data_IF_278193781103
#
_entry.id   IF_278193781103
#
_cell.length_a   1.000
_cell.length_b   1.000
_cell.length_c   1.000
_cell.angle_alpha   90.00
_cell.angle_beta   90.00
_cell.angle_gamma   90.00
#
_symmetry.space_group_name_H-M   'P 1'
#
loop_
_entity.id
_entity.type
_entity.pdbx_description
1 polymer ?
#
# COMPACT_ATOMS: atom_id res chain seq x y z
N UNK A 1 -47.61 -33.31 -9.29
CA UNK A 1 -48.28 -34.19 -8.20
C UNK A 1 -49.02 -33.36 -7.51
N UNK A 2 -50.55 -33.26 -7.58
CA UNK A 2 -51.65 -32.77 -6.43
C UNK A 2 -51.29 -31.62 -6.14
N UNK A 3 -51.51 -30.25 -7.34
CA UNK A 3 -52.15 -29.47 -6.17
C UNK A 3 -53.64 -28.90 -7.39
N UNK A 4 -54.25 -29.62 -8.01
CA UNK A 4 -55.10 -29.14 -8.61
C UNK A 4 -56.43 -30.43 -7.99
N UNK A 5 -57.46 -30.15 -8.12
CA UNK A 5 -58.94 -30.50 -7.11
C UNK A 5 -58.42 -30.07 -6.06
N UNK A 6 -59.10 -28.84 -5.23
CA UNK A 6 -60.70 -28.80 -4.43
C UNK A 6 -60.20 -27.32 -4.29
N UNK A 7 -61.24 -26.53 -5.61
CA UNK A 7 -61.69 -25.37 -5.32
C UNK A 7 -62.70 -25.80 -6.44
N UNK A 8 -64.50 -26.26 -5.46
CA UNK A 8 -65.65 -26.48 -6.45
C UNK A 8 -66.38 -24.97 -6.17
N UNK A 9 -66.07 -23.71 -7.00
CA UNK A 9 -67.24 -22.66 -6.15
C UNK A 9 -68.82 -23.06 -6.20
N UNK A 10 -69.55 -23.70 -4.61
CA UNK A 10 -70.56 -23.81 -5.08
C UNK A 10 -71.23 -22.76 -5.37
N UNK A 11 -71.78 -22.26 -6.56
CA UNK A 11 -72.53 -21.07 -6.95
C UNK A 11 -73.70 -21.75 -6.07
N UNK A 12 -74.32 -21.09 -5.11
CA UNK A 12 -75.72 -21.10 -4.59
C UNK A 12 -76.33 -20.11 -5.80
N UNK A 13 -77.11 -20.93 -6.55
CA UNK A 13 -77.85 -19.91 -7.62
C UNK A 13 -79.24 -19.62 -6.56
N UNK A 14 -79.73 -18.04 -6.54
CA UNK A 14 -80.24 -17.89 -5.46
C UNK A 14 -81.85 -17.64 -6.22
N UNK A 15 -82.42 -18.98 -6.71
CA UNK A 15 -83.95 -18.96 -7.71
C UNK A 15 -84.14 -20.46 -7.36
N UNK A 16 -84.55 -20.49 -5.85
CA UNK A 16 -85.48 -21.24 -5.47
C UNK A 16 -86.50 -20.55 -5.36
N UNK A 17 -87.52 -20.45 -6.11
CA UNK A 17 -89.09 -20.07 -5.69
C UNK A 17 -89.72 -20.73 -5.16
N UNK A 18 -89.91 -20.84 -4.21
CA UNK A 18 -90.57 -21.84 -3.34
C UNK A 18 -92.18 -21.15 -3.35
N UNK A 19 -92.82 -21.22 -4.72
CA UNK A 19 -94.23 -20.99 -5.14
C UNK A 19 -94.62 -21.65 -3.63
N UNK A 20 -95.34 -20.95 -2.77
CA UNK A 20 -96.29 -21.65 -1.59
C UNK A 20 -97.57 -21.95 -2.38
N UNK A 21 -97.88 -23.42 -2.44
CA UNK A 21 -99.34 -23.64 -3.10
C UNK A 21 -99.83 -23.31 -2.69
N UNK A 22 -100.92 -22.78 -3.10
CA UNK A 22 -101.79 -22.10 -2.69
C UNK A 22 -103.38 -23.06 -3.39
N UNK A 23 -103.33 -23.88 -2.17
CA UNK A 23 -104.52 -25.31 -2.35
C UNK A 23 -105.59 -24.31 -2.05
N UNK A 24 -106.41 -23.92 -2.92
CA UNK A 24 -107.05 -22.92 -3.32
C UNK A 24 -108.32 -23.74 -4.27
N UNK A 25 -110.00 -24.49 -3.75
CA UNK A 25 -111.03 -24.92 -4.42
C UNK A 25 -110.80 -25.97 -4.90
N UNK A 26 -110.86 -26.98 -4.27
CA UNK A 26 -111.94 -28.23 -4.21
C UNK A 26 -113.06 -28.04 -3.45
N UNK A 27 -114.19 -28.16 -3.78
CA UNK A 27 -115.97 -28.29 -2.71
C UNK A 27 -116.26 -29.47 -2.80
N UNK A 28 -117.33 -29.54 -1.77
CA UNK A 28 -118.31 -30.87 -2.18
C UNK A 28 -117.91 -31.91 -1.39
N UNK A 29 -118.83 -32.59 -0.09
CA UNK A 29 -119.85 -32.14 0.58
C UNK A 29 -120.14 -32.78 1.95
N UNK A 30 -120.00 -32.43 3.00
CA UNK A 30 -120.74 -32.65 4.31
C UNK A 30 -119.63 -33.88 5.07
N UNK A 31 -119.13 -33.58 6.18
CA UNK A 31 -119.72 -34.45 7.71
C UNK A 31 -118.39 -34.49 8.38
N UNK A 32 -117.17 -35.34 8.11
CA UNK A 32 -116.22 -35.84 8.88
C UNK A 32 -114.99 -34.63 8.78
N UNK A 33 -114.28 -34.38 7.54
CA UNK A 33 -113.23 -34.04 7.45
C UNK A 33 -113.05 -33.06 8.24
N UNK A 34 -112.95 -32.11 8.79
CA UNK A 34 -112.64 -31.13 9.53
C UNK A 34 -111.52 -31.10 10.40
N UNK A 35 -111.10 -32.22 11.25
CA UNK A 35 -110.11 -32.81 11.96
C UNK A 35 -108.98 -33.36 11.32
N UNK A 36 -109.11 -33.83 10.29
CA UNK A 36 -108.17 -34.57 9.53
C UNK A 36 -107.14 -33.16 8.81
N UNK A 37 -107.68 -32.58 8.15
CA UNK A 37 -107.23 -31.43 7.26
C UNK A 37 -106.57 -30.04 8.21
N UNK A 38 -107.07 -30.51 9.55
CA UNK A 38 -106.20 -29.55 10.23
C UNK A 38 -104.89 -29.65 10.97
N UNK A 39 -104.90 -30.82 11.18
CA UNK A 39 -103.58 -31.87 11.86
C UNK A 39 -102.66 -31.87 10.68
N UNK A 40 -103.11 -32.40 9.61
CA UNK A 40 -101.58 -32.57 8.26
C UNK A 40 -101.48 -30.82 7.98
N UNK A 41 -102.27 -29.71 8.20
CA UNK A 41 -102.02 -28.41 7.86
C UNK A 41 -100.91 -27.60 9.20
N UNK A 42 -101.71 -28.39 10.39
CA UNK A 42 -100.82 -27.90 11.84
C UNK A 42 -99.22 -28.97 11.43
N UNK A 43 -99.45 -30.17 11.34
CA UNK A 43 -98.13 -30.68 10.81
C UNK A 43 -97.04 -29.93 9.79
N UNK A 44 -98.03 -29.87 8.88
CA UNK A 44 -96.91 -28.89 7.74
C UNK A 44 -96.84 -27.64 8.32
N UNK A 45 -97.20 -27.14 9.20
CA UNK A 45 -96.72 -26.30 9.54
C UNK A 45 -95.86 -25.90 10.47
N UNK A 46 -95.62 -26.93 11.70
CA UNK A 46 -95.14 -27.33 12.33
C UNK A 46 -93.15 -27.32 11.78
N UNK A 47 -93.66 -28.30 10.44
CA UNK A 47 -92.33 -28.96 9.44
C UNK A 47 -91.62 -27.26 8.91
N UNK A 48 -92.44 -26.44 8.55
CA UNK A 48 -92.33 -25.14 8.33
C UNK A 48 -91.54 -24.08 9.12
N UNK A 49 -92.32 -24.03 10.37
CA UNK A 49 -91.43 -23.08 11.69
C UNK A 49 -90.12 -24.01 11.90
N UNK A 50 -89.81 -25.18 11.75
CA UNK A 50 -88.71 -25.99 11.90
C UNK A 50 -87.32 -26.08 10.50
N UNK A 51 -88.01 -25.39 9.53
CA UNK A 51 -87.11 -25.31 8.33
C UNK A 51 -87.01 -23.82 8.23
N UNK A 52 -87.94 -22.78 8.94
CA UNK A 52 -87.38 -21.99 9.41
C UNK A 52 -86.70 -21.59 9.95
N UNK A 53 -86.55 -21.81 11.36
CA UNK A 53 -85.64 -21.96 12.43
C UNK A 53 -83.95 -23.04 11.77
N UNK A 54 -83.83 -23.59 11.12
CA UNK A 54 -82.76 -24.59 10.74
C UNK A 54 -82.19 -23.23 9.43
N UNK A 55 -83.29 -22.11 8.25
CA UNK A 55 -82.97 -21.28 7.49
C UNK A 55 -82.11 -20.17 8.21
N UNK A 56 -82.88 -19.74 9.89
CA UNK A 56 -82.30 -18.88 10.30
C UNK A 56 -80.63 -19.22 10.95
N UNK A 57 -80.86 -20.44 11.89
CA UNK A 57 -79.63 -20.65 11.69
C UNK A 57 -78.28 -20.92 10.96
N UNK A 58 -78.58 -21.86 9.66
CA UNK A 58 -78.07 -21.52 8.56
C UNK A 58 -77.24 -19.70 8.37
N UNK A 59 -78.48 -18.93 8.35
CA UNK A 59 -77.89 -17.65 8.38
C UNK A 59 -76.60 -16.85 9.23
N UNK A 60 -77.15 -17.23 9.97
CA UNK A 60 -76.31 -16.73 11.55
C UNK A 60 -74.82 -17.88 11.46
N UNK A 61 -74.78 -18.90 10.84
CA UNK A 61 -73.60 -19.75 10.81
C UNK A 61 -72.99 -18.56 9.49
N UNK A 62 -73.25 -18.46 8.71
CA UNK A 62 -72.59 -18.13 7.58
C UNK A 62 -72.30 -16.39 7.77
N UNK A 63 -73.15 -15.86 8.35
CA UNK A 63 -72.49 -14.75 8.82
C UNK A 63 -71.40 -15.14 9.60
N UNK A 64 -71.14 -15.51 11.31
CA UNK A 64 -70.20 -16.19 11.95
C UNK A 64 -68.59 -16.78 11.13
N UNK A 65 -68.95 -17.22 10.02
CA UNK A 65 -68.17 -17.79 8.82
C UNK A 65 -67.47 -16.33 8.79
N UNK A 66 -68.40 -15.94 7.76
CA UNK A 66 -67.24 -14.49 7.19
C UNK A 66 -66.74 -13.85 8.01
N UNK A 67 -67.16 -13.51 9.69
CA UNK A 67 -66.63 -12.94 10.22
C UNK A 67 -65.43 -13.23 10.66
N UNK A 68 -65.27 -14.94 11.08
CA UNK A 68 -64.30 -15.78 11.54
C UNK A 68 -63.03 -15.21 10.11
N UNK A 69 -63.65 -15.78 8.78
CA UNK A 69 -62.77 -15.27 7.57
C UNK A 69 -61.98 -14.24 7.31
N UNK A 70 -62.92 -12.85 7.66
CA UNK A 70 -62.62 -11.45 8.14
C UNK A 70 -61.24 -11.28 9.08
N UNK A 71 -61.35 -12.16 10.10
CA UNK A 71 -60.51 -12.01 11.21
C UNK A 71 -58.87 -13.07 10.77
N UNK A 72 -59.18 -13.96 10.16
CA UNK A 72 -58.26 -14.76 9.47
C UNK A 72 -57.48 -14.10 8.25
N UNK A 73 -58.18 -13.21 7.57
CA UNK A 73 -57.54 -12.34 6.54
C UNK A 73 -56.61 -11.50 7.38
N UNK A 74 -57.17 -10.75 8.04
CA UNK A 74 -56.54 -9.56 8.98
C UNK A 74 -55.07 -9.98 9.81
N UNK A 75 -55.43 -11.40 10.16
CA UNK A 75 -54.12 -11.87 10.94
C UNK A 75 -53.05 -12.24 10.53
N UNK A 76 -53.74 -12.87 8.79
CA UNK A 76 -52.56 -13.13 8.04
C UNK A 76 -51.87 -11.96 6.95
N UNK A 77 -52.60 -10.63 7.13
CA UNK A 77 -52.09 -9.61 6.70
C UNK A 77 -51.15 -8.91 7.64
N UNK A 78 -51.63 -8.89 8.57
CA UNK A 78 -50.90 -8.64 9.95
C UNK A 78 -49.53 -9.16 10.07
N UNK A 79 -49.58 -10.50 10.13
CA UNK A 79 -48.36 -11.47 9.62
C UNK A 79 -47.58 -11.36 8.60
N UNK A 80 -48.35 -10.91 7.26
CA UNK A 80 -47.44 -11.00 5.85
C UNK A 80 -46.88 -9.42 5.98
N UNK A 81 -46.84 -8.72 6.64
CA UNK A 81 -45.89 -7.50 7.32
C UNK A 81 -45.20 -8.31 8.14
N UNK A 82 -43.96 -9.09 7.56
CA UNK A 82 -43.04 -9.87 8.78
C UNK A 82 -42.67 -8.78 9.69
N UNK A 83 -41.69 -9.33 10.87
CA UNK A 83 -41.20 -8.61 11.93
C UNK A 83 -39.91 -7.65 11.27
N UNK A 84 -39.61 -7.47 10.01
CA UNK A 84 -38.90 -6.72 9.04
C UNK A 84 -38.61 -5.08 9.98
N UNK A 85 -39.46 -4.78 10.75
CA UNK A 85 -39.40 -2.86 11.47
C UNK A 85 -38.52 -3.69 12.84
N UNK A 86 -38.04 -4.43 12.96
CA UNK A 86 -37.83 -4.79 14.20
C UNK A 86 -36.12 -4.63 13.77
N UNK A 87 -35.56 -5.28 12.96
CA UNK A 87 -33.94 -5.48 12.64
C UNK A 87 -33.63 -3.70 12.03
N UNK A 88 -34.11 -2.58 11.81
CA UNK A 88 -33.52 -1.52 11.33
C UNK A 88 -33.01 -1.26 12.33
N UNK A 89 -33.14 -0.90 14.08
CA UNK A 89 -32.42 -0.72 14.82
C UNK A 89 -30.37 -1.70 14.33
N UNK A 90 -31.10 -2.56 14.42
CA UNK A 90 -29.63 -3.39 14.41
C UNK A 90 -28.94 -3.14 13.37
N UNK A 91 -29.34 -3.03 12.05
CA UNK A 91 -28.92 -1.98 10.52
C UNK A 91 -28.20 -1.04 10.70
N UNK A 92 -28.72 -0.47 11.73
CA UNK A 92 -28.24 1.22 11.92
C UNK A 92 -26.73 0.93 12.89
N UNK A 93 -26.92 0.31 13.81
CA UNK A 93 -25.85 -0.30 14.97
C UNK A 93 -24.50 -0.87 13.89
N UNK A 94 -24.88 -1.93 13.25
CA UNK A 94 -23.94 -2.42 11.95
C UNK A 94 -23.06 -1.13 11.40
N UNK A 95 -24.12 -0.58 10.37
CA UNK A 95 -23.21 0.71 9.67
C UNK A 95 -22.68 1.55 10.55
N UNK A 96 -22.98 1.87 11.68
CA UNK A 96 -21.96 2.66 12.72
C UNK A 96 -20.89 1.94 13.00
N UNK A 97 -20.75 0.43 13.56
CA UNK A 97 -19.52 0.01 13.88
C UNK A 97 -18.56 -0.41 12.07
N UNK A 98 -19.11 -0.79 10.96
CA UNK A 98 -18.52 -0.36 10.26
C UNK A 98 -17.87 0.91 9.56
N UNK A 99 -18.39 1.80 9.61
CA UNK A 99 -17.96 3.13 9.93
C UNK A 99 -16.88 3.51 10.85
N UNK A 100 -16.64 3.20 12.25
CA UNK A 100 -16.00 3.05 13.13
C UNK A 100 -14.57 2.23 12.80
N UNK A 101 -14.85 1.00 12.30
CA UNK A 101 -14.01 0.05 12.20
C UNK A 101 -12.80 0.66 10.65
N UNK A 102 -13.97 1.15 9.61
CA UNK A 102 -13.14 2.10 8.50
C UNK A 102 -12.18 3.51 8.94
N UNK A 103 -13.05 4.16 9.34
CA UNK A 103 -12.36 5.03 10.18
C UNK A 103 -10.85 5.01 11.30
N UNK A 104 -11.56 4.08 12.16
CA UNK A 104 -9.66 3.36 12.94
C UNK A 104 -9.27 2.36 12.12
N UNK A 105 -9.07 1.77 10.62
CA UNK A 105 -8.39 1.13 9.65
C UNK A 105 -7.71 2.09 9.09
N UNK A 106 -8.37 3.68 8.84
CA UNK A 106 -7.96 4.76 7.53
C UNK A 106 -6.74 5.22 9.15
N UNK A 107 -7.29 5.52 10.05
CA UNK A 107 -6.09 6.07 11.09
C UNK A 107 -4.73 5.13 11.24
N UNK A 108 -5.34 3.87 11.52
CA UNK A 108 -4.27 2.96 12.17
C UNK A 108 -3.29 3.10 10.45
N UNK A 109 -3.75 2.94 9.47
CA UNK A 109 -2.96 3.40 8.20
C UNK A 109 -2.09 4.57 8.30
N UNK A 110 -2.74 5.53 9.15
CA UNK A 110 -2.07 6.70 8.98
C UNK A 110 -0.82 6.84 9.66
N UNK A 111 -1.01 5.89 10.63
CA UNK A 111 -0.02 6.43 12.24
C UNK A 111 1.23 4.83 11.49
N UNK A 112 1.44 3.92 10.97
CA UNK A 112 1.93 2.89 10.08
C UNK A 112 3.02 4.45 9.31
N UNK A 113 2.10 4.80 8.28
CA UNK A 113 2.81 5.64 7.33
C UNK A 113 3.69 6.82 8.23
N UNK A 114 3.02 7.39 9.15
CA UNK A 114 4.14 8.21 10.10
C UNK A 114 5.08 6.95 10.69
N UNK A 115 5.00 6.16 11.11
CA UNK A 115 6.26 5.34 11.75
C UNK A 115 7.27 4.96 10.79
N UNK A 116 7.02 4.68 9.80
CA UNK A 116 7.60 4.17 8.45
C UNK A 116 8.44 5.56 7.69
N UNK A 117 7.91 6.37 7.75
CA UNK A 117 8.35 7.93 7.46
C UNK A 117 9.70 8.16 8.72
N UNK A 118 8.96 8.29 10.00
CA UNK A 118 10.03 8.16 11.30
C UNK A 118 11.22 7.40 11.18
N UNK A 119 11.23 6.06 10.64
CA UNK A 119 12.16 5.31 10.60
C UNK A 119 12.99 5.49 9.69
N UNK A 120 12.98 5.99 8.39
CA UNK A 120 13.55 6.43 7.10
C UNK A 120 14.13 7.54 7.57
N UNK A 121 13.65 8.50 8.18
CA UNK A 121 14.42 9.84 8.98
C UNK A 121 15.40 9.45 9.56
N UNK A 122 14.89 8.67 10.62
CA UNK A 122 15.91 7.98 11.52
C UNK A 122 17.45 7.54 10.95
N UNK A 123 16.91 6.48 9.52
CA UNK A 123 18.11 6.13 8.96
C UNK A 123 18.84 7.02 8.50
N UNK A 124 18.21 8.12 7.67
CA UNK A 124 18.67 9.24 7.05
C UNK A 124 19.60 10.47 8.09
N UNK A 125 18.96 10.26 9.31
CA UNK A 125 20.03 11.13 10.12
C UNK A 125 21.58 9.99 10.93
N UNK A 126 20.99 8.95 10.71
CA UNK A 126 22.37 7.73 11.13
C UNK A 126 23.25 7.82 10.06
N UNK A 127 22.89 7.74 9.10
CA UNK A 127 24.12 7.76 8.02
C UNK A 127 25.01 9.12 7.70
N UNK A 128 23.81 10.07 7.92
CA UNK A 128 24.88 11.62 8.34
C UNK A 128 25.52 11.60 9.33
N UNK A 129 25.02 11.26 10.10
CA UNK A 129 26.26 11.11 11.90
C UNK A 129 27.22 10.58 11.50
N UNK A 130 26.97 9.17 11.21
CA UNK A 130 27.87 8.45 10.68
C UNK A 130 29.46 8.67 9.48
N UNK A 131 28.51 9.83 8.55
CA UNK A 131 29.99 10.37 7.55
C UNK A 131 30.38 11.42 8.38
N UNK A 132 29.37 12.41 9.25
CA UNK A 132 30.43 13.45 9.76
C UNK A 132 31.14 12.97 10.82
N UNK A 133 31.02 12.00 11.69
CA UNK A 133 31.71 10.97 12.57
C UNK A 133 33.43 10.86 12.13
N UNK A 134 33.09 10.33 10.63
CA UNK A 134 34.61 10.11 10.06
C UNK A 134 34.35 11.27 9.82
N UNK A 135 34.29 12.33 8.79
CA UNK A 135 34.94 13.55 8.48
C UNK A 135 35.77 14.34 9.84
N UNK A 136 34.92 14.26 10.87
CA UNK A 136 36.07 14.93 11.86
C UNK A 136 36.86 13.81 12.34
N UNK A 137 36.65 12.28 12.26
CA UNK A 137 38.14 11.63 12.86
C UNK A 137 39.16 11.72 11.96
N UNK A 138 38.78 12.17 10.35
CA UNK A 138 39.93 12.29 9.33
C UNK A 138 40.45 13.70 9.77
N UNK A 139 39.65 14.60 10.23
CA UNK A 139 40.19 16.22 10.11
C UNK A 139 41.30 16.18 12.20
N UNK A 140 40.58 15.44 12.80
CA UNK A 140 41.73 15.06 14.11
C UNK A 140 42.55 14.52 13.89
N UNK A 141 42.81 13.17 12.71
CA UNK A 141 43.91 12.73 12.48
C UNK A 141 45.30 13.60 11.88
N UNK A 142 44.45 14.84 11.12
CA UNK A 142 45.23 15.66 10.20
C UNK A 142 45.91 16.73 10.98
N UNK A 143 45.10 17.56 11.94
CA UNK A 143 45.48 17.60 13.70
C UNK A 143 46.44 17.69 14.25
N UNK A 144 46.26 16.18 14.44
CA UNK A 144 47.33 15.37 15.14
C UNK A 144 49.01 15.58 14.67
N UNK A 145 48.66 14.97 13.33
CA UNK A 145 49.63 15.02 12.36
C UNK A 145 50.37 16.17 12.05
N UNK A 146 49.85 17.20 12.38
CA UNK A 146 50.08 18.71 12.21
C UNK A 146 50.96 19.27 13.25
N UNK A 147 50.39 18.25 14.23
CA UNK A 147 51.29 19.02 15.96
C UNK A 147 52.27 18.09 15.77
N UNK A 148 52.34 16.63 15.75
CA UNK A 148 53.50 16.17 15.18
C UNK A 148 54.72 16.76 14.83
N UNK A 149 54.27 17.27 13.50
CA UNK A 149 55.15 17.83 12.82
C UNK A 149 55.78 19.35 12.86
N UNK A 150 54.93 19.60 13.82
CA UNK A 150 55.29 21.22 14.71
C UNK A 150 55.94 21.11 15.91
N UNK A 151 56.23 19.73 16.08
CA UNK A 151 57.44 19.30 17.24
C UNK A 151 58.38 19.32 16.99
N UNK A 152 58.63 18.52 15.33
CA UNK A 152 59.53 17.79 15.17
C UNK A 152 60.34 18.96 14.88
N UNK A 153 59.78 20.27 13.75
CA UNK A 153 60.15 21.31 13.39
C UNK A 153 61.06 22.19 14.76
N UNK A 154 60.22 22.33 15.68
CA UNK A 154 60.81 22.86 16.45
C UNK A 154 61.60 21.73 17.40
N UNK A 155 62.09 20.88 17.30
CA UNK A 155 63.30 20.56 17.97
C UNK A 155 64.43 20.75 16.63
N UNK A 156 64.38 20.40 15.58
CA UNK A 156 65.23 20.89 14.82
C UNK A 156 65.55 22.21 14.70
N UNK A 157 64.38 23.54 14.99
CA UNK A 157 64.65 24.93 14.90
C UNK A 157 65.86 24.92 16.50
N UNK A 158 65.42 24.07 17.58
CA UNK A 158 66.57 24.31 18.81
C UNK A 158 67.89 23.77 18.56
N UNK A 159 67.54 22.36 17.60
CA UNK A 159 69.14 22.14 17.41
C UNK A 159 69.77 22.88 16.32
N UNK A 160 69.03 23.49 15.39
CA UNK A 160 69.82 24.67 14.64
C UNK A 160 70.65 25.78 15.14
N UNK A 161 69.50 25.96 16.22
CA UNK A 161 69.96 27.63 16.98
C UNK A 161 71.06 26.92 18.47
N UNK A 162 71.14 25.83 18.60
CA UNK A 162 72.12 25.39 19.32
C UNK A 162 73.59 24.95 18.81
N UNK A 163 73.72 24.55 17.60
CA UNK A 163 74.57 24.45 16.33
C UNK A 163 75.52 26.06 15.89
N UNK A 164 74.32 26.77 15.95
CA UNK A 164 74.81 28.52 15.48
C UNK A 164 75.80 29.07 16.78
N UNK A 165 74.81 28.55 17.64
CA UNK A 165 75.69 29.23 19.19
C UNK A 165 77.26 28.39 19.29
N UNK A 166 77.20 27.67 19.25
CA UNK A 166 78.29 26.22 19.05
C UNK A 166 78.84 26.80 18.68
N UNK A 167 79.11 26.81 16.81
CA UNK A 167 79.99 27.26 16.12
C UNK A 167 80.17 29.37 16.64
N UNK A 168 79.58 29.82 17.08
CA UNK A 168 79.91 31.33 17.28
C UNK A 168 80.88 31.06 18.15
N UNK A 169 80.22 30.45 19.99
CA UNK A 169 81.61 30.53 20.79
C UNK A 169 82.81 29.63 20.34
N UNK A 170 82.76 29.17 19.53
CA UNK A 170 84.14 28.43 19.11
C UNK A 170 84.24 29.55 18.14
N UNK A 171 84.24 29.99 16.96
CA UNK A 171 85.11 30.86 16.08
C UNK A 171 85.38 32.42 17.44
N UNK A 172 84.71 32.48 17.90
CA UNK A 172 85.04 33.57 19.19
C UNK A 172 86.45 33.48 19.65
N UNK A 173 86.53 32.08 20.21
CA UNK A 173 87.21 31.01 21.28
C UNK A 173 88.97 31.19 20.48
N UNK A 174 88.47 31.07 19.16
CA UNK A 174 89.97 30.50 17.60
C UNK A 174 90.38 31.81 17.44
N UNK A 175 89.47 32.97 17.48
CA UNK A 175 89.97 34.14 17.04
C UNK A 175 90.75 34.89 18.28
N UNK A 176 90.12 34.66 19.45
CA UNK A 176 90.92 35.26 20.50
C UNK A 176 92.42 34.43 20.83
N UNK A 177 92.38 33.65 20.51
CA UNK A 177 93.73 32.38 20.66
C UNK A 177 94.49 32.92 19.37
N UNK A 178 94.33 33.45 18.38
CA UNK A 178 94.97 33.87 17.11
C UNK A 178 95.20 35.30 17.58
N UNK A 179 94.49 35.44 18.06
CA UNK A 179 95.03 37.65 18.71
C UNK A 179 95.98 37.43 19.70
N UNK A 180 95.60 36.49 20.63
CA UNK A 180 96.95 36.01 21.88
C UNK A 180 97.88 35.79 21.35
N UNK A 181 97.96 34.96 20.23
CA UNK A 181 98.93 34.25 18.99
C UNK A 181 99.76 35.58 18.26
N UNK A 182 99.10 36.42 17.56
CA UNK A 182 99.85 37.38 16.71
C UNK A 182 100.28 38.17 17.53
N UNK A 183 99.39 38.72 18.86
CA UNK A 183 100.21 39.59 20.19
C UNK A 183 101.18 39.18 20.60
N UNK A 184 101.62 37.80 20.80
CA UNK A 184 102.74 37.20 21.30
C UNK A 184 103.58 37.35 20.32
N UNK A 185 103.43 37.05 19.24
CA UNK A 185 104.13 37.31 17.95
C UNK A 185 104.63 38.98 17.58
N UNK A 186 103.73 39.87 17.59
CA UNK A 186 104.35 41.28 17.99
C UNK A 186 105.30 41.89 18.70
N UNK A 187 105.21 40.99 19.75
CA UNK A 187 106.12 41.09 20.87
C UNK A 187 107.81 41.12 20.70
N UNK A 188 107.98 40.58 19.97
CA UNK A 188 109.55 39.75 19.16
C UNK A 188 109.92 40.04 17.94
N UNK A 189 110.19 40.82 17.77
CA UNK A 189 111.19 41.53 16.17
C UNK A 189 112.61 40.75 17.28
N UNK A 190 112.84 39.44 17.07
CA UNK A 190 114.17 39.44 17.87
C UNK A 190 114.88 38.03 17.00
N UNK A 191 115.95 38.83 16.17
CA UNK A 191 117.07 37.79 15.16
C UNK A 191 117.28 37.08 16.32
N UNK A 192 116.86 35.63 16.88
CA UNK A 192 117.76 34.90 17.33
C UNK A 192 118.39 33.72 16.68
N UNK A 193 119.86 34.14 16.53
CA UNK A 193 120.64 32.84 15.77
C UNK A 193 120.85 32.20 17.01
N UNK A 194 120.14 30.73 17.42
CA UNK A 194 120.37 29.66 18.53
C UNK A 194 121.61 28.87 18.23
N UNK A 195 122.54 28.48 18.20
CA UNK A 195 123.06 27.74 18.44
C UNK A 195 122.79 26.43 18.21
N UNK A 196 123.00 25.72 17.41
CA UNK A 196 121.73 24.05 17.24
C UNK A 196 122.64 23.11 18.32
N UNK A 197 121.85 22.64 18.97
CA UNK A 197 122.23 21.83 19.68
C UNK A 197 121.73 20.35 17.73
N UNK A 198 122.46 19.01 18.35
CA UNK A 198 122.46 18.10 17.11
C UNK A 198 121.12 17.72 16.31
N UNK A 199 121.12 18.13 15.19
CA UNK A 199 120.17 17.91 14.57
C UNK A 199 119.11 16.71 14.19
N UNK A 200 118.00 17.05 15.02
CA UNK A 200 116.83 15.54 14.74
C UNK A 200 117.23 15.69 13.44
N UNK A 201 116.62 15.14 12.63
CA UNK A 201 116.63 14.54 11.42
C UNK A 201 115.32 14.78 10.58
N UNK A 202 115.29 16.16 10.39
CA UNK A 202 114.19 16.60 10.10
C UNK A 202 113.64 16.08 9.04
N UNK A 203 114.16 15.03 8.27
CA UNK A 203 113.81 14.34 6.87
C UNK A 203 113.18 13.29 7.60
N UNK A 204 113.12 12.83 8.87
CA UNK A 204 112.64 11.20 9.24
C UNK A 204 111.52 12.32 10.02
N UNK A 205 111.29 13.19 10.36
CA UNK A 205 109.85 14.12 11.27
C UNK A 205 109.06 14.19 9.89
N UNK A 206 109.54 14.36 8.75
CA UNK A 206 108.89 14.70 7.49
C UNK A 206 108.21 13.68 7.10
N UNK A 207 108.97 12.68 6.77
CA UNK A 207 108.74 11.34 6.40
C UNK A 207 107.66 10.81 7.27
N UNK A 208 107.68 10.99 8.68
CA UNK A 208 106.51 10.40 9.40
C UNK A 208 104.97 11.33 9.35
N UNK A 209 105.41 12.83 9.29
CA UNK A 209 104.16 13.31 9.44
C UNK A 209 103.70 13.00 7.73
N UNK A 210 104.34 12.83 6.60
CA UNK A 210 103.66 12.40 5.25
C UNK A 210 102.89 11.03 5.61
N UNK A 211 103.76 10.20 6.45
CA UNK A 211 102.91 8.47 6.46
C UNK A 211 101.77 8.98 7.77
N UNK A 212 101.76 9.94 8.29
CA UNK A 212 100.51 10.15 9.15
C UNK A 212 99.21 10.97 8.06
N UNK A 213 99.34 11.69 7.66
CA UNK A 213 98.79 12.38 6.42
C UNK A 213 98.21 11.20 5.30
N UNK A 214 98.94 10.31 4.98
CA UNK A 214 98.70 9.03 4.24
C UNK A 214 97.85 8.51 4.18
N UNK A 215 98.20 7.70 5.44
CA UNK A 215 97.21 7.07 6.64
C UNK A 215 95.92 7.53 6.55
N UNK A 216 96.09 8.79 7.60
CA UNK A 216 94.70 9.86 7.36
C UNK A 216 94.00 10.00 6.07
N UNK A 217 94.46 10.08 5.01
CA UNK A 217 93.93 10.63 4.04
C UNK A 217 93.17 9.28 3.32
N UNK A 218 94.10 8.09 3.39
CA UNK A 218 93.63 6.40 2.73
C UNK A 218 92.14 6.02 3.95
N UNK A 219 92.07 6.72 5.07
CA UNK A 219 90.99 6.06 6.22
C UNK A 219 89.90 7.14 5.84
N UNK A 220 89.98 8.59 5.83
CA UNK A 220 88.85 9.71 5.31
C UNK A 220 88.44 8.80 3.63
N UNK A 221 89.05 8.99 2.83
CA UNK A 221 88.50 7.58 1.82
C UNK A 221 87.48 6.38 1.31
N UNK A 222 88.26 5.72 2.51
CA UNK A 222 87.84 4.75 3.07
C UNK A 222 86.35 4.98 3.54
N UNK A 223 86.63 5.40 4.62
CA UNK A 223 85.47 6.25 5.33
C UNK A 223 84.00 6.92 4.49
N UNK A 224 85.10 7.41 3.73
CA UNK A 224 84.08 8.62 2.67
C UNK A 224 82.77 7.51 1.45
N UNK A 225 83.83 6.54 1.28
CA UNK A 225 83.47 4.94 0.41
C UNK A 225 82.23 4.39 0.62
N UNK A 226 82.90 3.88 2.25
CA UNK A 226 81.67 2.83 3.10
C UNK A 226 80.08 3.95 3.57
N UNK A 227 80.16 5.30 3.99
CA UNK A 227 79.38 5.79 3.98
C UNK A 227 78.54 6.47 2.44
N UNK A 228 79.01 6.64 1.39
CA UNK A 228 78.33 6.54 0.45
C UNK A 228 77.55 5.32 -0.39
N UNK A 229 78.33 4.17 -0.05
CA UNK A 229 77.90 3.17 -0.51
C UNK A 229 76.83 2.41 0.98
N UNK A 230 76.35 2.87 1.84
CA UNK A 230 75.76 2.86 2.95
C UNK A 230 74.40 3.72 2.63
N UNK A 231 74.58 4.84 2.00
CA UNK A 231 73.86 5.60 1.60
C UNK A 231 72.88 5.13 0.40
N UNK A 232 73.58 4.78 -0.66
CA UNK A 232 73.12 4.40 -1.94
C UNK A 232 72.12 2.98 -1.54
N UNK A 233 72.91 1.89 -0.48
CA UNK A 233 72.31 0.79 0.09
C UNK A 233 70.57 1.26 0.54
N UNK A 234 70.43 2.23 1.09
CA UNK A 234 69.25 2.92 2.20
C UNK A 234 68.50 3.27 0.85
N UNK A 235 68.77 3.81 -0.23
CA UNK A 235 68.33 4.79 -1.34
C UNK A 235 67.77 3.68 -1.64
N UNK A 236 68.59 3.11 -2.25
CA UNK A 236 68.22 1.76 -3.35
C UNK A 236 66.58 1.39 -2.63
N UNK A 237 66.86 0.96 -1.54
CA UNK A 237 66.09 -0.40 -0.83
C UNK A 237 64.97 0.73 -0.57
N UNK A 238 64.50 1.75 0.07
CA UNK A 238 63.66 2.89 0.04
C UNK A 238 62.97 3.31 -1.89
N UNK A 239 63.49 2.94 -2.91
CA UNK A 239 63.40 2.66 -4.41
C UNK A 239 62.46 1.74 -4.25
N UNK A 240 63.10 0.55 -4.01
CA UNK A 240 62.83 -0.98 -4.29
C UNK A 240 61.34 -0.99 -3.33
N UNK A 241 61.00 -0.39 -1.90
CA UNK A 241 59.40 -0.54 -1.15
C UNK A 241 58.58 0.61 -1.89
N UNK A 242 59.17 1.79 -2.61
CA UNK A 242 58.26 2.76 -3.37
C UNK A 242 57.83 2.37 -4.56
N UNK A 243 58.47 1.14 -5.23
CA UNK A 243 58.38 1.05 -6.17
C UNK A 243 57.18 -0.48 -5.89
N UNK A 244 57.19 -1.53 -4.91
CA UNK A 244 56.50 -1.77 -4.93
C UNK A 244 55.11 -1.67 -4.33
N UNK A 245 54.92 -0.19 -3.54
CA UNK A 245 53.92 -0.12 -3.08
C UNK A 245 52.65 0.63 -4.27
N UNK A 246 53.51 1.37 -5.26
CA UNK A 246 53.04 1.84 -6.53
C UNK A 246 52.85 0.91 -7.40
N UNK A 247 52.99 -0.41 -7.05
CA UNK A 247 52.41 -1.75 -7.64
C UNK A 247 51.41 -1.80 -7.05
N UNK A 248 50.53 -2.27 -6.29
CA UNK A 248 50.09 -2.48 -5.24
C UNK A 248 48.87 -1.70 -5.44
N UNK A 249 49.65 -0.55 -4.96
CA UNK A 249 48.47 0.74 -5.27
C UNK A 249 47.54 0.27 -6.90
N UNK A 250 48.43 0.35 -8.14
CA UNK A 250 47.83 0.13 -9.29
C UNK A 250 47.27 -1.24 -9.50
N UNK A 251 47.53 -2.01 -8.83
CA UNK A 251 46.74 -3.47 -9.08
C UNK A 251 45.25 -2.98 -8.01
N UNK A 252 45.62 -2.40 -6.95
CA UNK A 252 43.95 -2.01 -6.08
C UNK A 252 43.16 -1.29 -6.91
N UNK A 253 43.61 -0.42 -7.78
CA UNK A 253 42.83 0.71 -8.04
C UNK A 253 42.21 0.21 -9.40
N UNK A 254 43.15 -0.82 -10.20
CA UNK A 254 42.96 -1.98 -11.54
C UNK A 254 41.36 -2.80 -11.02
N UNK A 255 42.00 -3.54 -10.11
CA UNK A 255 40.34 -4.47 -9.31
C UNK A 255 39.17 -3.27 -8.68
N UNK A 256 39.36 -2.08 -8.25
CA UNK A 256 38.37 -1.46 -8.03
C UNK A 256 37.87 -0.73 -9.16
N UNK A 257 38.40 -0.46 -10.60
CA UNK A 257 37.74 0.23 -11.72
C UNK A 257 37.05 -1.81 -12.32
N UNK A 258 37.69 -2.67 -11.84
CA UNK A 258 36.95 -3.98 -12.51
C UNK A 258 35.75 -4.42 -11.69
N UNK A 259 35.38 -3.84 -10.82
CA UNK A 259 34.35 -4.19 -9.58
C UNK A 259 33.30 -2.72 -9.78
N UNK A 260 33.63 -1.86 -10.10
CA UNK A 260 33.14 -0.65 -10.78
C UNK A 260 32.12 -0.77 -11.74
N UNK A 261 33.12 -1.43 -12.82
CA UNK A 261 32.31 -1.34 -14.08
C UNK A 261 31.50 -2.46 -14.02
N UNK A 262 31.79 -3.94 -13.15
CA UNK A 262 30.80 -4.74 -12.97
C UNK A 262 29.25 -4.55 -12.31
N UNK A 263 29.49 -3.22 -11.44
CA UNK A 263 28.18 -2.99 -10.82
C UNK A 263 27.52 -2.23 -11.36
N UNK A 264 27.68 -1.36 -12.44
CA UNK A 264 27.38 -0.84 -13.38
C UNK A 264 26.18 -1.29 -14.47
N UNK A 265 27.09 -2.66 -14.98
CA UNK A 265 26.61 -3.54 -15.79
C UNK A 265 25.10 -4.16 -15.19
N UNK A 266 25.57 -4.45 -13.99
CA UNK A 266 24.51 -5.60 -13.11
C UNK A 266 23.30 -3.99 -12.63
N UNK A 267 23.49 -2.87 -12.41
CA UNK A 267 22.80 -2.07 -12.44
C UNK A 267 21.56 -1.76 -13.85
N UNK A 268 22.93 -1.41 -14.87
CA UNK A 268 21.74 -1.73 -16.21
C UNK A 268 21.53 -2.76 -16.49
N UNK A 269 21.58 -3.46 -16.27
CA UNK A 269 20.36 -5.09 -16.32
C UNK A 269 19.40 -4.94 -15.56
N UNK A 270 19.63 -4.31 -14.10
CA UNK A 270 18.54 -3.82 -13.15
C UNK A 270 17.12 -3.34 -13.68
N UNK A 271 17.61 -2.32 -14.48
CA UNK A 271 16.94 -1.25 -14.76
C UNK A 271 16.11 -1.51 -16.52
N UNK A 272 16.79 -2.31 -17.04
CA UNK A 272 15.72 -2.86 -18.72
C UNK A 272 15.43 -3.86 -17.92
N UNK A 273 15.67 -4.79 -16.79
CA UNK A 273 14.68 -5.72 -16.24
C UNK A 273 13.10 -5.11 -15.67
N UNK A 274 13.28 -3.46 -14.79
CA UNK A 274 12.35 -2.85 -14.60
C UNK A 274 11.39 -2.40 -15.67
N UNK A 275 12.19 -1.92 -16.45
CA UNK A 275 11.19 -1.60 -17.72
C UNK A 275 10.37 -2.68 -18.29
N UNK A 276 10.85 -3.95 -18.79
CA UNK A 276 10.62 -4.76 -19.25
C UNK A 276 9.09 -5.31 -18.59
N UNK A 277 9.53 -5.13 -17.40
CA UNK A 277 8.30 -5.34 -16.26
C UNK A 277 7.11 -4.41 -16.46
N UNK A 278 7.74 -3.12 -16.55
CA UNK A 278 6.07 -2.18 -16.54
C UNK A 278 5.95 -2.29 -18.00
N UNK A 279 6.33 -2.34 -18.45
CA UNK A 279 5.51 -2.57 -20.26
C UNK A 279 4.96 -3.71 -19.93
N UNK A 280 5.22 -5.47 -19.42
CA UNK A 280 4.35 -5.85 -19.57
C UNK A 280 2.82 -5.78 -18.26
N UNK A 281 3.30 -5.25 -17.32
CA UNK A 281 2.10 -4.73 -16.53
C UNK A 281 0.98 -3.66 -17.23
N UNK A 282 2.00 -3.19 -18.30
CA UNK A 282 1.09 -1.91 -19.24
C UNK A 282 0.00 -2.88 -19.91
N UNK A 283 0.31 -3.62 -20.91
CA UNK A 283 0.05 -4.58 -21.76
C UNK A 283 -1.39 -5.58 -20.49
N UNK A 284 -1.25 -5.80 -19.77
CA UNK A 284 -1.89 -6.56 -18.61
C UNK A 284 -3.05 -5.45 -18.39
N UNK A 285 -2.61 -4.55 -18.33
CA UNK A 285 -3.60 -3.85 -17.54
C UNK A 285 -4.57 -2.68 -19.46
N UNK A 286 -3.93 -2.83 -20.34
CA UNK A 286 -4.84 -2.16 -21.89
C UNK A 286 -5.56 -3.87 -21.68
N UNK A 287 -5.00 -5.04 -21.88
CA UNK A 287 -6.09 -5.82 -21.93
C UNK A 287 -7.26 -6.19 -21.19
N UNK A 288 -7.15 -6.24 -19.92
CA UNK A 288 -8.09 -5.96 -18.77
C UNK A 288 -8.90 -4.70 -19.04
N UNK A 289 -8.50 -4.14 -19.72
CA UNK A 289 -9.35 -2.46 -19.80
C UNK A 289 -10.27 -3.12 -21.17
N UNK A 290 -10.23 -3.73 -22.05
CA UNK A 290 -10.42 -4.85 -22.82
C UNK A 290 -11.68 -5.45 -22.66
N UNK A 291 -11.67 -6.51 -21.59
CA UNK A 291 -12.05 -7.56 -20.98
C UNK A 291 -13.39 -6.45 -20.47
N UNK A 292 -13.03 -5.64 -19.91
CA UNK A 292 -14.19 -4.88 -18.69
C UNK A 292 -14.97 -4.27 -19.62
N UNK A 293 -14.65 -3.66 -21.26
CA UNK A 293 -15.35 -2.94 -22.18
C UNK A 293 -16.30 -4.13 -23.07
N UNK A 294 -15.81 -4.78 -22.80
CA UNK A 294 -16.28 -6.22 -23.54
C UNK A 294 -17.85 -6.17 -22.48
N UNK A 295 -18.00 -6.79 -21.21
CA UNK A 295 -18.28 -7.00 -19.89
C UNK A 295 -19.11 -5.92 -19.74
N UNK A 296 -19.10 -4.72 -20.00
CA UNK A 296 -20.14 -3.52 -19.49
C UNK A 296 -20.81 -3.57 -20.80
N UNK A 297 -20.27 -3.75 -22.31
CA UNK A 297 -21.28 -3.68 -23.39
C UNK A 297 -22.41 -4.81 -22.90
N UNK A 298 -21.83 -6.35 -22.99
CA UNK A 298 -23.12 -7.25 -22.63
C UNK A 298 -23.52 -6.99 -21.77
N UNK A 299 -23.49 -6.54 -19.93
CA UNK A 299 -24.46 -6.13 -19.38
C UNK A 299 -25.46 -4.48 -20.09
N UNK A 300 -24.61 -3.75 -20.86
CA UNK A 300 -26.15 -2.77 -21.60
C UNK A 300 -26.96 -3.84 -22.06
N UNK A 301 -26.58 -4.79 -22.81
CA UNK A 301 -27.20 -5.19 -24.13
C UNK A 301 -28.03 -6.32 -23.51
N UNK A 302 -28.11 -6.97 -22.41
CA UNK A 302 -28.59 -6.99 -20.98
C UNK A 302 -29.80 -6.44 -20.52
N UNK A 303 -29.61 -5.52 -19.95
CA UNK A 303 -30.39 -4.65 -19.16
C UNK A 303 -31.41 -4.22 -20.65
N UNK A 304 -31.29 -4.07 -21.33
CA UNK A 304 -31.73 -3.74 -23.21
C UNK A 304 -32.87 -4.78 -23.21
N UNK A 305 -32.51 -5.73 -23.37
CA UNK A 305 -33.39 -6.70 -23.56
C UNK A 305 -34.39 -7.12 -22.49
N UNK A 306 -33.50 -7.23 -21.31
CA UNK A 306 -34.73 -6.92 -19.91
C UNK A 306 -35.78 -6.12 -20.14
N UNK A 307 -35.58 -4.58 -20.47
CA UNK A 307 -36.39 -3.71 -21.00
C UNK A 307 -37.45 -3.95 -21.80
N UNK A 308 -37.17 -4.69 -22.94
CA UNK A 308 -37.84 -5.05 -23.84
C UNK A 308 -38.47 -6.12 -23.42
N UNK A 309 -38.41 -7.25 -22.75
CA UNK A 309 -39.27 -8.05 -22.11
C UNK A 309 -40.31 -8.03 -21.31
N UNK A 310 -39.64 -6.39 -20.37
CA UNK A 310 -41.14 -6.04 -19.47
C UNK A 310 -41.88 -5.11 -20.22
N UNK A 311 -41.72 -4.17 -21.57
CA UNK A 311 -42.78 -4.12 -22.19
C UNK A 311 -43.20 -5.05 -22.87
N UNK A 312 -42.68 -6.03 -23.68
CA UNK A 312 -43.88 -7.34 -23.83
C UNK A 312 -44.76 -7.39 -23.43
N UNK A 313 -44.52 -8.14 -22.08
CA UNK A 313 -45.55 -8.48 -20.83
C UNK A 313 -46.36 -7.27 -20.84
N UNK A 314 -46.06 -6.29 -20.05
CA UNK A 314 -47.00 -5.07 -20.04
C UNK A 314 -47.99 -5.30 -21.31
N UNK A 315 -47.42 -5.07 -22.40
CA UNK A 315 -48.74 -4.90 -23.46
C UNK A 315 -49.42 -6.18 -23.65
N UNK A 316 -49.06 -7.54 -23.28
CA UNK A 316 -49.68 -8.62 -23.70
C UNK A 316 -50.59 -8.32 -22.14
N UNK A 317 -50.59 -8.08 -20.93
CA UNK A 317 -50.90 -7.53 -19.87
C UNK A 317 -52.16 -6.45 -20.37
N UNK A 318 -51.80 -5.61 -21.33
CA UNK A 318 -52.97 -4.90 -21.69
C UNK A 318 -54.28 -4.88 -23.27
N UNK A 319 -53.61 -6.35 -23.91
CA UNK A 319 -54.32 -6.83 -24.58
C UNK A 319 -55.31 -7.64 -24.18
N UNK A 320 -54.89 -8.69 -22.82
CA UNK A 320 -55.78 -9.25 -21.92
C UNK A 320 -57.18 -8.43 -21.59
N UNK A 321 -56.57 -7.21 -21.20
CA UNK A 321 -57.51 -5.89 -20.73
C UNK A 321 -58.73 -5.18 -21.95
N UNK A 322 -58.13 -5.99 -22.81
CA UNK A 322 -58.89 -4.98 -23.86
C UNK A 322 -59.77 -5.88 -24.44
N UNK A 323 -59.93 -7.16 -24.66
CA UNK A 323 -60.38 -8.48 -25.27
C UNK A 323 -62.14 -8.42 -24.41
N UNK A 324 -62.41 -7.00 -23.78
CA UNK A 324 -64.18 -7.01 -23.63
C UNK A 324 -64.41 -5.50 -23.70
N UNK A 325 -64.76 -5.55 -25.73
CA UNK A 325 -65.25 -4.32 -26.09
C UNK A 325 -66.69 -4.40 -26.43
N UNK A 326 -67.63 -4.11 -25.79
CA UNK A 326 -68.51 -4.44 -25.06
C UNK A 326 -69.49 -3.15 -25.83
N UNK A 327 -70.28 -3.34 -27.50
CA UNK A 327 -70.77 -2.84 -27.72
C UNK A 327 -72.17 -2.33 -27.59
N UNK A 328 -72.74 -1.65 -27.09
CA UNK A 328 -73.95 -1.12 -27.00
C UNK A 328 -74.19 -0.34 -28.15
N UNK A 329 -75.39 -1.18 -28.61
CA UNK A 329 -76.48 -0.47 -29.99
C UNK A 329 -77.59 0.10 -28.81
N UNK A 330 -77.41 1.45 -29.13
CA UNK A 330 -78.83 1.80 -28.71
C UNK A 330 -80.15 2.51 -29.76
N UNK A 331 -81.03 1.99 -29.81
CA UNK A 331 -82.12 2.17 -30.78
C UNK A 331 -83.02 3.49 -30.36
N UNK A 332 -82.65 4.61 -31.09
CA UNK A 332 -83.27 5.98 -30.41
C UNK A 332 -84.50 6.18 -31.42
N UNK A 333 -86.01 6.65 -30.85
CA UNK A 333 -86.47 7.36 -31.83
C UNK A 333 -87.38 8.04 -31.16
N UNK A 334 -87.39 9.17 -31.88
CA UNK A 334 -88.05 10.78 -31.42
C UNK A 334 -87.54 11.31 -30.16
N UNK A 335 -85.62 10.78 -29.64
CA UNK A 335 -85.23 11.75 -29.23
C UNK A 335 -85.48 10.44 -27.38
N UNK A 336 -85.58 9.35 -27.50
CA UNK A 336 -85.61 8.41 -26.64
C UNK A 336 -85.36 7.39 -26.57
N UNK A 337 -84.27 6.67 -25.94
CA UNK A 337 -83.49 5.18 -26.19
C UNK A 337 -84.90 4.30 -26.03
N UNK A 338 -85.46 3.12 -26.92
CA UNK A 338 -86.63 2.46 -26.64
C UNK A 338 -85.55 0.83 -26.83
N UNK A 339 -84.75 0.76 -27.04
CA UNK A 339 -83.82 -0.77 -26.57
C UNK A 339 -82.27 -0.40 -26.51
N UNK A 340 -81.59 -1.44 -25.59
CA UNK A 340 -80.49 -1.11 -25.61
C UNK A 340 -79.72 -2.33 -25.84
N UNK A 341 -78.97 -2.66 -26.36
CA UNK A 341 -78.74 -4.49 -26.38
C UNK A 341 -76.84 -3.74 -26.34
N UNK A 342 -76.33 -5.01 -25.37
CA UNK A 342 -75.27 -5.05 -25.54
C UNK A 342 -74.48 -6.25 -25.71
N UNK A 343 -73.74 -6.80 -26.56
CA UNK A 343 -73.07 -7.49 -27.66
C UNK A 343 -71.58 -7.60 -27.42
N UNK A 344 -71.00 -8.62 -26.60
CA UNK A 344 -69.45 -8.72 -26.15
C UNK A 344 -69.64 -9.66 -26.79
N UNK A 345 -67.89 -8.93 -27.74
CA UNK A 345 -67.23 -9.57 -29.18
C UNK A 345 -66.10 -9.75 -28.86
N UNK A 346 -65.28 -10.95 -28.10
CA UNK A 346 -63.86 -11.31 -28.07
C UNK A 346 -63.43 -11.18 -29.54
N UNK A 347 -62.24 -10.35 -29.63
CA UNK A 347 -61.31 -10.09 -30.97
C UNK A 347 -59.96 -10.79 -30.61
N UNK A 348 -60.03 -11.45 -30.79
CA UNK A 348 -58.33 -12.32 -30.74
C UNK A 348 -57.30 -11.30 -31.98
N UNK A 349 -56.78 -10.65 -31.86
CA UNK A 349 -55.77 -9.81 -32.67
C UNK A 349 -54.69 -11.01 -32.66
N UNK A 350 -54.52 -11.80 -34.26
CA UNK A 350 -53.48 -12.54 -34.22
C UNK A 350 -52.06 -11.23 -34.75
#
# INVERSE_FOLDING_TARGET
MLWELFYLPVHFQPDFHISVIKFSQIYLPSGVEMVSFGFIKATMQNLNDRLASYLEKVRSLEKANADFELKIRQFLDSKATPPAHYYSAYYATISDLQAKIQHATGVNEGIYLSTDNVKLAVDDFRVKYENELNMRQSVEADIAGLRRVLDELTMARSDLELQIEEELIFLKKNHEEELLAARAQMSGQVNVEVDAAPQEDLTKIMAEIRAHYEVVAAKNHKDLEAWFQAKSEALNKEVAVSTETLQTSRSEITELKCTLQSLEIGLQSQLSMVSTLADTQARYAAMLSGYQFQVTSLEEQLTRLEIEIAEYRRLLEGEQNLDYMVTIVEEVVDGKVVSSSSQSTSQTVS
#
